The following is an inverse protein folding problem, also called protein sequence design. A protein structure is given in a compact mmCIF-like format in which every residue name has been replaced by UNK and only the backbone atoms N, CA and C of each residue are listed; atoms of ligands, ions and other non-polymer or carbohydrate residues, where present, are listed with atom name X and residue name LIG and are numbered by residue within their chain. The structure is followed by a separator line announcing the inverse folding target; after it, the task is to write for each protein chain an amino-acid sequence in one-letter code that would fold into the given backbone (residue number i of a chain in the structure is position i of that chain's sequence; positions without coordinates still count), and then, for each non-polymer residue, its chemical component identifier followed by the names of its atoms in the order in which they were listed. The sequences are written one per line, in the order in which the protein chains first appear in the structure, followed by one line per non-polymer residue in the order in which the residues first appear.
data_IF_849027735959
#
_entry.id   IF_849027735959
#
_cell.length_a   1.000
_cell.length_b   1.000
_cell.length_c   1.000
_cell.angle_alpha   90.00
_cell.angle_beta   90.00
_cell.angle_gamma   90.00
#
_symmetry.space_group_name_H-M   'P 1'
#
loop_
_entity.id
_entity.type
_entity.pdbx_description
1 polymer ?
#
# COMPACT_ATOMS: atom_id res chain seq x y z
N UNK A 1 16.47 33.23 -21.46
CA UNK A 1 15.11 32.87 -21.32
C UNK A 1 15.33 31.31 -21.29
N UNK A 2 14.88 30.90 -20.25
CA UNK A 2 15.14 29.40 -20.14
C UNK A 2 15.24 29.12 -18.22
N UNK A 3 13.77 29.48 -17.99
CA UNK A 3 13.78 29.47 -16.01
C UNK A 3 12.36 29.49 -15.81
N UNK A 4 11.33 29.66 -16.79
CA UNK A 4 10.04 29.24 -16.31
C UNK A 4 9.81 27.75 -16.06
N UNK A 5 10.78 26.66 -16.80
CA UNK A 5 10.31 25.22 -16.80
C UNK A 5 11.04 24.65 -15.64
N UNK A 6 12.23 25.31 -15.13
CA UNK A 6 12.59 24.60 -13.53
C UNK A 6 11.83 25.16 -12.34
N UNK A 7 11.29 26.63 -12.89
CA UNK A 7 10.71 26.99 -11.75
C UNK A 7 8.98 25.95 -11.06
N UNK A 8 8.67 25.62 -12.64
CA UNK A 8 7.64 24.79 -12.45
C UNK A 8 7.70 23.45 -12.10
N UNK A 9 8.80 22.52 -12.41
CA UNK A 9 9.12 21.68 -11.94
C UNK A 9 9.74 21.65 -10.15
N UNK A 10 10.51 22.73 -9.70
CA UNK A 10 10.54 23.00 -8.31
C UNK A 10 9.31 22.71 -7.42
N UNK A 11 8.14 24.01 -8.03
CA UNK A 11 7.10 24.20 -7.62
C UNK A 11 6.26 22.32 -7.08
N UNK A 12 6.19 21.66 -8.22
CA UNK A 12 5.76 20.89 -8.17
C UNK A 12 6.52 19.91 -7.46
N UNK A 13 7.52 19.73 -6.78
CA UNK A 13 8.47 19.00 -5.89
C UNK A 13 7.99 19.34 -4.79
N UNK A 14 7.99 21.00 -4.33
CA UNK A 14 7.37 21.08 -3.01
C UNK A 14 5.91 20.89 -2.69
N UNK A 15 4.93 21.07 -3.73
CA UNK A 15 3.59 20.76 -3.61
C UNK A 15 3.65 19.14 -3.31
N UNK A 16 4.51 18.41 -3.90
CA UNK A 16 4.70 16.96 -3.93
C UNK A 16 5.28 16.48 -1.99
N UNK A 17 6.12 17.16 -2.12
CA UNK A 17 6.31 17.31 -0.41
C UNK A 17 5.77 17.46 0.72
N UNK A 18 4.88 18.72 0.20
CA UNK A 18 3.95 18.98 1.27
C UNK A 18 2.41 17.81 1.38
N UNK A 19 2.49 17.66 0.66
CA UNK A 19 1.38 16.53 0.69
C UNK A 19 1.50 14.84 0.77
N UNK A 20 2.95 14.81 0.83
CA UNK A 20 3.27 13.49 1.32
C UNK A 20 3.48 13.71 3.21
N UNK A 21 3.62 14.80 3.87
CA UNK A 21 3.36 15.11 4.72
C UNK A 21 2.06 15.44 5.04
N UNK A 22 1.06 15.64 4.87
CA UNK A 22 -0.19 16.31 4.84
C UNK A 22 -1.23 14.46 4.85
N UNK A 23 -0.78 13.87 4.04
CA UNK A 23 -1.14 12.39 3.57
C UNK A 23 -0.33 11.36 4.36
N UNK A 24 0.27 11.55 5.18
CA UNK A 24 1.40 10.50 5.84
C UNK A 24 0.66 9.49 7.20
N UNK A 25 -0.24 10.62 7.62
CA UNK A 25 -1.39 9.67 8.31
C UNK A 25 -1.51 8.60 7.72
N UNK A 26 -2.26 8.25 6.60
CA UNK A 26 -2.60 7.40 6.09
C UNK A 26 -1.99 6.26 6.00
N UNK A 27 -0.36 5.85 5.73
CA UNK A 27 0.57 5.30 6.27
C UNK A 27 0.30 4.70 7.90
N UNK A 28 0.40 5.01 8.85
CA UNK A 28 -0.19 4.77 10.10
C UNK A 28 -1.24 4.19 10.73
N UNK A 29 -2.84 4.74 10.18
CA UNK A 29 -3.83 4.32 10.04
C UNK A 29 -4.09 3.06 8.60
N UNK A 30 -3.32 2.98 7.84
CA UNK A 30 -3.07 1.75 7.05
C UNK A 30 -2.77 1.07 7.84
N UNK A 31 -1.55 0.83 8.07
CA UNK A 31 -1.09 -0.16 9.47
C UNK A 31 -1.85 -0.92 10.79
N UNK A 32 -2.23 0.30 11.21
CA UNK A 32 -3.47 0.01 12.25
C UNK A 32 -4.37 -0.86 11.80
N UNK A 33 -4.79 -0.81 10.86
CA UNK A 33 -6.09 -1.27 10.00
C UNK A 33 -5.76 -2.92 9.89
N UNK A 34 -4.23 -2.97 9.26
CA UNK A 34 -4.09 -4.05 8.91
C UNK A 34 -3.89 -4.80 10.34
N UNK A 35 -3.38 -4.40 10.96
CA UNK A 35 -3.21 -5.05 12.42
C UNK A 35 -4.53 -5.63 13.14
N UNK A 36 -5.40 -4.58 12.82
CA UNK A 36 -6.82 -4.98 13.52
C UNK A 36 -7.60 -6.22 12.40
N UNK A 37 -7.21 -5.73 11.95
CA UNK A 37 -7.57 -7.34 10.63
C UNK A 37 -6.81 -8.50 10.46
N UNK A 38 -5.79 -8.48 11.52
CA UNK A 38 -5.15 -10.01 11.74
C UNK A 38 -4.06 -10.51 10.30
N UNK A 39 -4.22 -9.14 9.10
CA UNK A 39 -3.44 -9.09 8.48
C UNK A 39 -1.79 -10.12 9.02
N UNK A 40 -0.84 -9.30 9.37
CA UNK A 40 0.39 -9.52 9.73
C UNK A 40 0.63 -11.05 10.67
N UNK A 41 -0.84 -11.83 11.40
CA UNK A 41 -0.64 -12.71 12.08
C UNK A 41 -1.35 -14.39 10.84
N UNK A 42 -1.79 -13.66 9.61
CA UNK A 42 -2.04 -14.62 8.39
C UNK A 42 -0.90 -15.49 7.72
N UNK A 43 -0.37 -16.02 8.85
CA UNK A 43 0.58 -17.04 7.97
C UNK A 43 1.83 -16.78 8.06
N UNK A 44 2.92 -17.38 8.24
CA UNK A 44 4.24 -17.48 7.44
C UNK A 44 4.65 -17.94 6.37
N UNK A 45 4.12 -17.60 5.55
CA UNK A 45 4.15 -17.98 4.10
C UNK A 45 2.97 -17.05 3.48
N UNK A 46 3.88 -16.26 2.16
CA UNK A 46 3.05 -15.28 1.30
C UNK A 46 1.78 -15.73 0.78
N UNK A 47 1.08 -15.36 1.03
CA UNK A 47 -0.61 -15.41 0.62
C UNK A 47 -1.14 -14.86 -0.55
N UNK A 48 -2.01 -15.34 -1.16
CA UNK A 48 -2.68 -14.62 -2.69
C UNK A 48 -3.61 -13.92 -1.82
N UNK A 49 -3.63 -12.84 -2.83
CA UNK A 49 -4.65 -11.56 -2.36
C UNK A 49 -6.08 -11.66 -2.04
N UNK A 50 -6.36 -13.17 -3.04
CA UNK A 50 -7.77 -13.58 -3.25
C UNK A 50 -8.29 -14.55 -1.79
N UNK A 51 -7.48 -15.05 -1.48
CA UNK A 51 -7.43 -16.00 -0.18
C UNK A 51 -7.48 -15.16 1.34
N UNK A 52 -6.27 -14.25 0.93
CA UNK A 52 -6.70 -13.19 2.25
C UNK A 52 -7.87 -12.23 2.35
N UNK A 53 -8.28 -11.96 0.80
CA UNK A 53 -9.76 -11.61 1.13
C UNK A 53 -10.70 -12.17 1.76
N UNK A 54 -10.63 -13.75 1.60
CA UNK A 54 -11.58 -14.60 2.05
C UNK A 54 -10.95 -15.21 3.41
N UNK A 55 -10.22 -15.08 3.98
CA UNK A 55 -9.89 -15.45 5.41
C UNK A 55 -10.18 -13.93 6.47
N UNK A 56 -10.41 -12.80 5.72
CA UNK A 56 -10.41 -11.72 6.61
C UNK A 56 -11.96 -11.65 7.07
N UNK A 57 -12.36 -11.09 8.14
CA UNK A 57 -14.09 -11.08 8.62
C UNK A 57 -14.30 -9.44 8.31
N UNK A 58 -14.33 -9.43 6.80
CA UNK A 58 -14.37 -8.29 6.36
C UNK A 58 -15.92 -8.19 5.81
N UNK A 59 -16.72 -7.48 5.75
CA UNK A 59 -18.22 -7.37 4.89
C UNK A 59 -18.21 -7.18 3.37
N UNK A 60 -18.58 -7.96 2.83
CA UNK A 60 -18.30 -7.96 1.44
C UNK A 60 -18.63 -6.41 0.73
N UNK A 61 -19.30 -5.96 0.69
CA UNK A 61 -19.35 -4.22 0.21
C UNK A 61 -17.31 -3.65 0.51
N UNK A 62 -16.85 -3.98 2.00
CA UNK A 62 -15.30 -3.48 1.76
C UNK A 62 -14.49 -4.31 1.57
N UNK A 63 -14.46 -5.47 0.81
CA UNK A 63 -13.71 -6.54 0.60
C UNK A 63 -12.85 -6.54 -0.62
N UNK A 64 -13.23 -4.95 -1.43
CA UNK A 64 -12.67 -4.06 -2.75
C UNK A 64 -11.47 -3.09 -2.34
N UNK A 65 -11.45 -2.58 -0.99
CA UNK A 65 -10.83 -2.40 0.12
C UNK A 65 -9.48 -2.86 0.16
N UNK A 66 -9.37 -3.80 0.18
CA UNK A 66 -7.88 -4.44 0.61
C UNK A 66 -7.16 -4.71 0.00
N UNK A 67 -7.10 -5.25 -1.20
CA UNK A 67 -6.21 -4.79 -2.34
C UNK A 67 -5.61 -3.28 -2.14
N UNK A 68 -6.20 -2.52 -2.01
CA UNK A 68 -5.68 -1.08 -1.59
C UNK A 68 -4.84 -0.61 -0.76
N UNK A 69 -5.26 -1.54 0.75
CA UNK A 69 -4.72 -1.62 1.69
C UNK A 69 -3.14 -2.72 1.70
N UNK A 70 -3.34 -3.36 1.09
CA UNK A 70 -2.14 -4.14 1.07
C UNK A 70 -1.01 -3.25 -0.20
N UNK A 71 -1.95 -2.57 -1.01
CA UNK A 71 -0.55 -1.59 -2.36
C UNK A 71 -0.21 -0.68 -1.22
N UNK A 72 -1.28 0.04 -0.30
CA UNK A 72 -0.23 1.15 0.45
C UNK A 72 0.92 0.49 1.40
N UNK A 73 0.55 -0.07 2.05
CA UNK A 73 1.82 -1.60 3.09
C UNK A 73 2.52 -1.74 2.17
N UNK A 74 2.46 -2.34 0.87
CA UNK A 74 3.51 -3.00 0.29
C UNK A 74 4.83 -1.55 -0.22
N UNK A 75 3.67 -0.86 -0.82
CA UNK A 75 4.70 0.75 -1.40
C UNK A 75 5.30 1.50 0.21
N UNK A 76 5.00 1.04 1.47
CA UNK A 76 5.53 1.69 2.90
C UNK A 76 6.36 0.58 3.13
N UNK A 77 6.61 -0.09 2.36
CA UNK A 77 8.11 -1.48 2.48
C UNK A 77 7.91 -2.38 3.86
N UNK A 78 6.37 -2.41 4.54
CA UNK A 78 6.17 -2.93 5.69
C UNK A 78 5.76 -4.33 5.02
N UNK A 79 5.22 -4.87 3.91
CA UNK A 79 5.03 -5.91 3.46
C UNK A 79 5.73 -6.54 2.27
N UNK A 80 6.17 -7.30 1.80
CA UNK A 80 6.36 -7.33 0.17
C UNK A 80 5.87 -8.08 -0.29
N UNK A 81 5.67 -8.04 -1.72
CA UNK A 81 5.15 -8.63 -2.76
C UNK A 81 5.88 -9.91 -2.80
N UNK A 82 5.44 -11.26 -2.85
CA UNK A 82 6.01 -12.49 -3.38
C UNK A 82 6.11 -12.93 -5.11
N UNK A 83 7.56 -12.83 -5.35
CA UNK A 83 7.12 -13.76 -6.97
C UNK A 83 7.18 -15.19 -6.82
N UNK A 84 5.99 -15.49 -7.38
CA UNK A 84 5.43 -16.77 -7.55
C UNK A 84 6.24 -17.05 -8.46
N UNK A 85 7.24 -17.61 -8.29
CA UNK A 85 8.58 -18.05 -9.65
C UNK A 85 7.62 -19.57 -9.64
N UNK A 86 7.08 -19.51 -11.18
CA UNK A 86 6.81 -20.68 -11.61
C UNK A 86 7.82 -21.55 -11.97
N UNK A 87 7.94 -22.44 -10.93
CA UNK A 87 8.83 -23.86 -11.64
C UNK A 87 7.89 -24.02 -12.17
N UNK A 88 8.14 -24.26 -13.99
CA UNK A 88 7.93 -24.98 -14.82
C UNK A 88 9.28 -25.91 -14.52
N UNK A 89 8.49 -27.40 -14.36
CA UNK A 89 9.00 -28.52 -14.31
C UNK A 89 10.78 -28.80 -15.04
#
# INVERSE_FOLDING_TARGET
MADGNHDAHKLLQAQAHIWNHIFNFINSMSLKSAIQLGIPDSHVRPIFLSQLIAALPVHPAKAHCIPRLMRILIHSGIFAKAKIEENIT
#
